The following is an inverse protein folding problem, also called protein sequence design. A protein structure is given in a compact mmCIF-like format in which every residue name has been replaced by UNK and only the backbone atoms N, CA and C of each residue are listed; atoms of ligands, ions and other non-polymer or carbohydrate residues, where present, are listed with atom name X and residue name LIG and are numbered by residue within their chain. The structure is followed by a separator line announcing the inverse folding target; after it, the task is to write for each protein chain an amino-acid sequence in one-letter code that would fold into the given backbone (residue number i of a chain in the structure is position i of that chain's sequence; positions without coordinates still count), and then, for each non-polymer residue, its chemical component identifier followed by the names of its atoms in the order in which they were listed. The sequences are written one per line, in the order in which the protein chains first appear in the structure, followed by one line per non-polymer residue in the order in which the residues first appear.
data_IF_089527321889
#
_entry.id   IF_089527321889
#
_cell.length_a   1.000
_cell.length_b   1.000
_cell.length_c   1.000
_cell.angle_alpha   90.00
_cell.angle_beta   90.00
_cell.angle_gamma   90.00
#
_symmetry.space_group_name_H-M   'P 1'
#
loop_
_entity.id
_entity.type
_entity.pdbx_description
1 polymer ?
#
# COMPACT_ATOMS: atom_id res chain seq x y z
N UNK A 1 45.34 -9.97 48.43
CA UNK A 1 45.47 -9.75 47.17
C UNK A 1 44.07 -10.16 46.55
N UNK A 2 43.56 -10.97 46.50
CA UNK A 2 42.24 -12.12 46.04
C UNK A 2 41.24 -11.26 46.35
N UNK A 3 40.97 -10.48 47.17
CA UNK A 3 39.56 -9.98 47.37
C UNK A 3 39.28 -8.64 46.59
N UNK A 4 40.55 -8.31 46.40
CA UNK A 4 40.60 -6.55 45.88
C UNK A 4 40.91 -7.34 44.08
N UNK A 5 41.23 -8.44 43.78
CA UNK A 5 40.71 -9.00 41.77
C UNK A 5 39.21 -9.08 42.33
N UNK A 6 38.34 -9.82 43.02
CA UNK A 6 37.18 -10.21 42.88
C UNK A 6 36.27 -8.38 43.08
N UNK A 7 36.87 -7.57 43.86
CA UNK A 7 36.25 -6.68 43.50
C UNK A 7 36.35 -6.05 42.24
N UNK A 8 37.80 -6.04 41.62
CA UNK A 8 37.77 -5.36 40.28
C UNK A 8 36.91 -5.89 39.21
N UNK A 9 36.70 -7.47 39.58
CA UNK A 9 35.95 -8.48 38.37
C UNK A 9 34.53 -7.89 38.37
N UNK A 10 33.99 -7.69 39.82
CA UNK A 10 32.36 -7.25 39.78
C UNK A 10 32.48 -6.21 39.18
N UNK A 11 33.07 -5.00 39.60
CA UNK A 11 33.05 -3.47 38.87
C UNK A 11 32.99 -3.92 37.30
N UNK A 12 33.69 -4.74 36.63
CA UNK A 12 33.50 -4.77 35.21
C UNK A 12 32.35 -5.29 35.11
N UNK A 13 32.27 -6.62 35.38
CA UNK A 13 30.60 -7.38 35.35
C UNK A 13 29.65 -6.28 35.31
N UNK A 14 29.35 -5.18 35.94
CA UNK A 14 28.11 -4.19 36.32
C UNK A 14 28.77 -2.90 34.86
N UNK A 15 29.67 -2.78 34.76
CA UNK A 15 30.03 -1.88 33.66
C UNK A 15 29.52 -2.69 32.20
N UNK A 16 29.97 -3.98 32.01
CA UNK A 16 29.79 -4.82 30.79
C UNK A 16 28.07 -4.93 30.95
N UNK A 17 27.54 -5.41 31.65
CA UNK A 17 26.45 -5.01 31.85
C UNK A 17 25.68 -4.29 31.74
N UNK A 18 26.14 -2.86 31.86
CA UNK A 18 25.19 -1.24 31.87
C UNK A 18 25.79 -1.14 30.11
N UNK A 19 26.91 -1.37 29.47
CA UNK A 19 26.92 -1.63 28.22
C UNK A 19 26.36 -2.39 27.20
N UNK A 20 26.37 -3.35 27.61
CA UNK A 20 25.28 -4.95 26.62
C UNK A 20 23.94 -3.79 27.02
N UNK A 21 23.15 -3.67 27.81
CA UNK A 21 22.14 -2.78 27.99
C UNK A 21 22.11 -1.33 27.22
N UNK A 22 22.62 -0.18 27.47
CA UNK A 22 23.54 0.94 26.26
C UNK A 22 22.86 0.28 24.97
N UNK A 23 23.81 -0.85 24.74
CA UNK A 23 24.21 -1.17 23.43
C UNK A 23 22.76 -1.77 22.79
N UNK A 24 21.93 -2.06 23.32
CA UNK A 24 20.48 -2.92 23.21
C UNK A 24 19.76 -1.80 23.18
N UNK A 25 19.36 -0.55 23.86
CA UNK A 25 18.73 0.19 23.72
C UNK A 25 19.01 0.64 22.84
N UNK A 26 19.96 1.59 22.07
CA UNK A 26 20.78 1.73 20.95
C UNK A 26 20.05 1.42 19.23
N UNK A 27 20.48 -0.16 19.75
CA UNK A 27 19.60 -1.14 19.18
C UNK A 27 18.16 -1.26 18.62
N UNK A 28 17.18 -0.81 19.51
CA UNK A 28 15.65 -0.64 20.01
C UNK A 28 15.59 0.98 18.82
N UNK A 29 16.18 1.32 19.66
CA UNK A 29 16.26 3.37 19.01
C UNK A 29 16.22 3.32 17.16
N UNK A 30 17.55 2.44 16.63
CA UNK A 30 18.03 2.77 15.38
C UNK A 30 16.81 2.09 14.49
N UNK A 31 16.15 0.43 15.20
CA UNK A 31 15.34 0.13 14.56
C UNK A 31 13.85 0.93 14.37
N UNK A 32 13.50 1.64 15.46
CA UNK A 32 12.09 2.39 16.13
C UNK A 32 11.92 3.33 14.97
N UNK A 33 13.38 3.87 14.54
CA UNK A 33 13.65 5.40 13.46
C UNK A 33 13.64 4.30 12.16
N UNK A 34 14.48 3.44 11.56
CA UNK A 34 13.88 2.73 10.51
C UNK A 34 12.75 2.38 10.03
N UNK A 35 12.12 2.05 11.29
CA UNK A 35 10.78 1.16 10.45
C UNK A 35 9.54 2.53 10.39
N UNK A 36 9.73 3.77 11.40
CA UNK A 36 8.85 5.03 11.09
C UNK A 36 9.43 5.68 9.47
N UNK A 37 10.54 5.61 9.13
CA UNK A 37 11.10 6.08 8.09
C UNK A 37 10.32 5.34 7.10
N UNK A 38 10.59 4.51 7.16
CA UNK A 38 9.73 3.49 6.07
C UNK A 38 8.15 3.72 5.92
N UNK A 39 7.69 3.70 7.51
CA UNK A 39 6.28 3.60 7.01
C UNK A 39 5.89 5.36 6.55
N UNK A 40 6.50 6.25 7.11
CA UNK A 40 6.20 7.23 6.18
C UNK A 40 6.89 7.56 5.17
N UNK A 41 7.37 6.67 4.17
CA UNK A 41 7.52 6.79 2.69
C UNK A 41 6.27 5.51 2.32
N UNK A 42 5.99 4.43 2.64
CA UNK A 42 4.52 3.76 2.42
C UNK A 42 3.27 4.67 2.82
N UNK A 43 3.70 5.72 3.18
CA UNK A 43 2.09 6.66 3.66
C UNK A 43 2.47 7.75 2.25
N UNK A 44 3.58 8.40 2.40
CA UNK A 44 3.55 9.28 1.10
C UNK A 44 2.95 8.57 -0.36
N UNK A 45 3.92 7.13 -0.48
CA UNK A 45 3.53 6.35 -2.07
C UNK A 45 1.85 6.50 -1.79
N UNK A 46 1.47 5.69 -1.30
CA UNK A 46 -0.44 5.57 -0.46
C UNK A 46 -0.85 6.65 -0.75
N UNK A 47 -0.96 7.95 -0.19
CA UNK A 47 -1.12 8.95 -0.28
C UNK A 47 -1.76 9.73 -1.87
N UNK A 48 -0.36 9.97 -2.76
CA UNK A 48 -0.05 9.96 -4.03
C UNK A 48 -0.44 8.85 -5.08
N UNK A 49 -0.64 8.27 -4.75
CA UNK A 49 -1.07 6.94 -5.60
C UNK A 49 -3.07 7.32 -5.50
N UNK A 50 -3.28 7.41 -4.42
CA UNK A 50 -4.73 7.54 -4.15
C UNK A 50 -5.53 8.75 -4.09
N UNK A 51 -4.95 9.93 -4.75
CA UNK A 51 -4.54 11.27 -5.22
C UNK A 51 -4.69 11.04 -6.26
N UNK A 52 -3.77 11.05 -6.83
CA UNK A 52 -3.43 9.96 -8.60
C UNK A 52 -4.89 9.50 -9.09
N UNK A 53 -5.73 7.86 -8.17
CA UNK A 53 -6.86 7.90 -8.54
C UNK A 53 -8.18 8.79 -8.41
N UNK A 54 -7.88 9.49 -7.37
CA UNK A 54 -9.51 10.05 -7.32
C UNK A 54 -9.45 12.03 -8.68
N UNK A 55 -8.03 11.69 -9.08
CA UNK A 55 -7.87 12.75 -10.37
C UNK A 55 -8.52 11.69 -11.52
N UNK A 56 -8.39 11.05 -11.87
CA UNK A 56 -8.70 10.09 -12.62
C UNK A 56 -10.12 9.41 -12.53
N UNK A 57 -10.81 9.42 -11.56
CA UNK A 57 -12.20 8.77 -11.27
C UNK A 57 -13.12 10.30 -11.31
N UNK A 58 -12.71 11.08 -11.58
CA UNK A 58 -13.64 12.80 -11.85
C UNK A 58 -14.80 12.71 -12.20
N UNK A 59 -14.93 11.40 -13.53
CA UNK A 59 -16.25 11.53 -13.98
C UNK A 59 -17.10 10.85 -13.37
N UNK A 60 -17.00 10.06 -12.29
CA UNK A 60 -18.15 9.55 -11.26
C UNK A 60 -18.24 10.71 -10.65
N UNK A 61 -19.96 10.26 -10.10
CA UNK A 61 -20.31 11.50 -8.73
C UNK A 61 -19.20 11.27 -7.51
N UNK A 62 -19.52 12.54 -6.83
CA UNK A 62 -19.14 12.73 -5.77
C UNK A 62 -19.22 11.43 -4.31
N UNK A 63 -20.21 11.15 -4.32
CA UNK A 63 -20.71 9.84 -3.61
C UNK A 63 -20.33 8.35 -4.27
N UNK A 64 -20.03 8.17 -5.48
CA UNK A 64 -19.48 7.21 -6.13
C UNK A 64 -17.45 7.56 -5.61
N UNK A 65 -16.99 8.17 -5.85
CA UNK A 65 -16.00 8.73 -5.99
C UNK A 65 -15.56 8.78 -4.44
N UNK A 66 -16.08 8.77 -2.88
CA UNK A 66 -15.77 8.65 -2.21
C UNK A 66 -16.38 6.88 -1.86
N UNK A 67 -16.99 6.28 -2.38
CA UNK A 67 -17.23 4.81 -2.02
C UNK A 67 -15.95 4.33 -2.64
N UNK A 68 -15.68 4.92 -3.91
CA UNK A 68 -14.34 3.87 -4.58
C UNK A 68 -13.01 4.76 -3.66
N UNK A 69 -12.84 5.88 -3.10
CA UNK A 69 -11.81 5.70 -2.43
C UNK A 69 -11.91 5.70 -1.03
N UNK A 70 -12.95 5.32 -0.09
CA UNK A 70 -13.10 4.12 0.85
C UNK A 70 -12.60 2.76 0.97
N UNK A 71 -13.10 2.16 -0.12
CA UNK A 71 -13.01 0.90 -0.89
C UNK A 71 -11.30 1.00 -1.28
N UNK A 72 -10.48 1.95 -1.77
CA UNK A 72 -9.23 1.68 -2.43
C UNK A 72 -8.18 2.11 -1.15
N UNK A 73 -8.76 2.95 -0.17
CA UNK A 73 -7.87 2.99 0.94
C UNK A 73 -8.15 1.57 2.08
N UNK A 74 -9.22 1.09 2.49
CA UNK A 74 -8.63 -0.07 2.92
C UNK A 74 -8.19 -0.85 2.62
N UNK A 75 -7.79 -0.83 0.81
CA UNK A 75 -7.30 -2.09 0.26
C UNK A 75 -5.86 -2.12 0.38
N UNK A 76 -5.34 -0.67 0.05
CA UNK A 76 -4.30 -0.22 0.36
C UNK A 76 -3.65 -0.25 1.54
N UNK A 77 -3.92 0.05 2.46
CA UNK A 77 -3.67 -0.04 4.02
C UNK A 77 -3.82 -1.66 4.71
N UNK A 78 -4.82 -2.13 4.28
CA UNK A 78 -4.95 -2.92 5.43
C UNK A 78 -4.78 -4.41 4.51
N UNK A 79 -5.50 -4.42 2.86
CA UNK A 79 -5.48 -5.65 2.19
C UNK A 79 -7.44 -5.83 1.98
N UNK A 80 -7.82 -5.34 2.76
CA UNK A 80 -9.68 -5.37 2.69
C UNK A 80 -10.34 -4.96 1.62
N UNK A 81 -10.90 -5.80 1.12
CA UNK A 81 -11.92 -5.40 0.10
C UNK A 81 -13.25 -5.24 0.58
N UNK A 82 -13.54 -3.91 1.29
CA UNK A 82 -14.85 -3.62 1.36
C UNK A 82 -15.11 -2.70 0.30
N UNK A 83 -16.63 -3.65 -0.07
CA UNK A 83 -17.68 -3.51 -0.93
C UNK A 83 -18.53 -1.93 -0.09
N UNK A 84 -18.48 -1.14 -1.73
CA UNK A 84 -18.70 0.04 -1.39
C UNK A 84 -20.88 0.01 -1.01
N UNK A 85 -21.35 0.91 -0.26
CA UNK A 85 -22.44 0.89 0.30
C UNK A 85 -23.47 1.13 -0.70
N UNK A 86 -22.93 1.64 -1.65
CA UNK A 86 -24.01 2.28 -3.15
C UNK A 86 -23.37 1.42 -4.27
N UNK A 87 -24.14 1.20 -5.61
CA UNK A 87 -24.07 0.41 -6.43
C UNK A 87 -23.00 1.64 -7.71
N UNK A 88 -21.73 1.39 -7.53
CA UNK A 88 -21.12 2.41 -8.84
C UNK A 88 -21.71 1.82 -10.60
N UNK A 89 -22.34 3.55 -10.88
CA UNK A 89 -22.69 3.36 -12.45
C UNK A 89 -22.21 2.83 -13.58
N UNK A 90 -22.60 2.53 -14.56
CA UNK A 90 -21.96 2.68 -15.49
C UNK A 90 -21.73 4.04 -16.32
N UNK A 91 -20.42 4.68 -16.67
CA UNK A 91 -20.64 6.12 -17.29
C UNK A 91 -20.33 5.69 -18.86
N UNK A 92 -20.61 6.38 -19.71
CA UNK A 92 -20.35 6.44 -20.76
C UNK A 92 -18.65 6.94 -21.26
N UNK A 93 -18.47 7.90 -20.49
CA UNK A 93 -17.03 8.33 -20.34
C UNK A 93 -15.96 7.20 -20.00
N UNK A 94 -16.48 6.52 -18.95
CA UNK A 94 -15.07 5.52 -18.77
C UNK A 94 -15.58 3.99 -19.23
N UNK A 95 -14.58 3.46 -19.76
CA UNK A 95 -14.45 1.78 -20.43
C UNK A 95 -14.03 1.50 -19.27
N UNK A 96 -14.30 -0.55 -19.47
CA UNK A 96 -13.41 -1.16 -18.65
C UNK A 96 -12.66 -1.32 -17.93
N UNK A 97 -11.60 -0.70 -19.65
CA UNK A 97 -10.05 -1.17 -19.66
C UNK A 97 -9.64 0.28 -19.43
N UNK A 98 -10.04 1.10 -19.17
CA UNK A 98 -9.69 2.42 -18.76
C UNK A 98 -9.69 2.50 -17.12
N UNK A 99 -10.91 2.30 -16.50
CA UNK A 99 -10.96 1.60 -15.31
C UNK A 99 -10.19 0.52 -14.68
N UNK A 100 -9.76 -0.66 -15.55
CA UNK A 100 -8.64 -1.53 -15.01
C UNK A 100 -7.32 -1.03 -15.20
N UNK A 101 -7.33 -0.38 -15.67
CA UNK A 101 -6.06 0.42 -16.12
C UNK A 101 -5.65 1.58 -15.08
N UNK A 102 -6.33 2.50 -14.57
CA UNK A 102 -6.59 3.27 -13.58
C UNK A 102 -5.99 2.55 -11.80
N UNK A 103 -7.43 1.05 -12.13
CA UNK A 103 -7.12 0.36 -10.79
C UNK A 103 -5.75 -0.20 -10.29
N UNK A 104 -5.25 -1.04 -11.65
CA UNK A 104 -3.70 -1.60 -11.89
C UNK A 104 -2.82 -0.56 -11.70
N UNK A 105 -2.57 0.48 -12.14
CA UNK A 105 -1.71 1.46 -12.00
C UNK A 105 -1.50 1.77 -10.76
N UNK A 106 -2.47 2.26 -10.10
CA UNK A 106 -2.72 2.81 -8.72
C UNK A 106 -2.43 1.51 -7.76
N UNK A 107 -2.55 0.23 -7.77
CA UNK A 107 -2.13 -0.50 -6.64
C UNK A 107 -1.04 -1.53 -7.33
N UNK A 108 -0.43 -1.80 -8.08
CA UNK A 108 0.69 -2.36 -8.43
C UNK A 108 2.06 -1.32 -8.02
N UNK A 109 1.69 0.10 -8.13
CA UNK A 109 2.77 1.02 -7.44
C UNK A 109 2.85 0.87 -6.26
N UNK A 110 1.46 0.51 -5.60
CA UNK A 110 1.67 -0.01 -4.24
C UNK A 110 1.98 -0.95 -3.72
N UNK A 111 2.57 -2.02 -4.88
CA UNK A 111 3.04 -3.27 -4.77
C UNK A 111 2.00 -4.39 -4.05
N UNK A 112 0.57 -3.85 -5.00
CA UNK A 112 -0.16 -4.92 -4.33
C UNK A 112 -0.25 -6.12 -5.63
N UNK A 113 -0.91 -7.68 -5.02
CA UNK A 113 -0.75 -8.71 -5.95
C UNK A 113 -1.74 -8.61 -7.30
N UNK A 114 -1.71 -9.34 -8.34
CA UNK A 114 -2.56 -9.06 -9.73
C UNK A 114 -4.10 -9.90 -9.33
N UNK A 115 -3.87 -10.83 -8.70
CA UNK A 115 -5.06 -11.67 -7.90
C UNK A 115 -5.80 -10.49 -6.96
N UNK A 116 -5.72 -9.94 -5.73
CA UNK A 116 -5.78 -9.00 -5.00
C UNK A 116 -6.88 -7.85 -5.47
N UNK A 117 -6.02 -7.52 -6.74
CA UNK A 117 -6.62 -6.37 -7.59
C UNK A 117 -7.42 -7.01 -8.28
N UNK A 118 -7.65 -7.81 -8.94
CA UNK A 118 -8.54 -8.71 -9.58
C UNK A 118 -10.18 -8.63 -8.92
N UNK A 119 -9.56 -9.29 -7.57
CA UNK A 119 -10.89 -9.41 -6.44
C UNK A 119 -11.56 -7.98 -6.30
N UNK A 120 -10.78 -6.90 -6.08
CA UNK A 120 -11.00 -5.63 -5.75
C UNK A 120 -11.88 -5.09 -6.94
N UNK A 121 -11.50 -5.16 -8.09
CA UNK A 121 -12.24 -4.62 -9.26
C UNK A 121 -13.72 -5.38 -9.23
N UNK A 122 -13.89 -6.83 -9.52
CA UNK A 122 -15.07 -7.55 -8.88
C UNK A 122 -15.80 -7.10 -7.88
N UNK A 123 -15.31 -6.96 -6.86
CA UNK A 123 -16.16 -6.83 -5.93
C UNK A 123 -16.80 -5.31 -5.77
N UNK A 124 -15.53 -4.32 -6.07
CA UNK A 124 -16.19 -2.77 -6.22
C UNK A 124 -16.56 -2.14 -7.33
N UNK A 125 -16.51 -2.78 -8.25
CA UNK A 125 -17.37 -2.27 -9.95
C UNK A 125 -17.71 -3.50 -10.23
N UNK A 126 -18.61 -4.18 -9.82
CA UNK A 126 -19.87 -5.52 -10.15
C UNK A 126 -20.34 -5.07 -11.53
N UNK A 127 -20.85 -3.98 -11.76
CA UNK A 127 -21.35 -3.82 -12.69
C UNK A 127 -20.27 -3.47 -14.00
N UNK A 128 -19.21 -2.95 -13.47
CA UNK A 128 -18.12 -3.08 -14.91
C UNK A 128 -17.65 -4.61 -15.50
N UNK A 129 -17.79 -5.45 -14.52
CA UNK A 129 -16.92 -6.91 -14.32
C UNK A 129 -18.48 -7.80 -13.99
N UNK A 130 -19.61 -7.57 -14.80
CA UNK A 130 -20.06 -8.98 -14.37
C UNK A 130 -19.81 -10.63 -14.48
N UNK A 131 -18.85 -10.86 -15.00
CA UNK A 131 -17.87 -11.89 -15.77
C UNK A 131 -17.07 -12.30 -14.59
N UNK A 132 -16.68 -12.41 -13.25
CA UNK A 132 -16.09 -12.13 -12.31
C UNK A 132 -14.97 -12.76 -12.24
N UNK A 133 -13.86 -12.85 -11.43
CA UNK A 133 -12.78 -12.47 -10.82
C UNK A 133 -12.18 -13.63 -12.45
N UNK A 134 -12.47 -14.82 -12.43
CA UNK A 134 -12.23 -15.97 -13.21
C UNK A 134 -11.62 -15.29 -15.04
N UNK A 135 -12.71 -14.11 -15.25
CA UNK A 135 -12.56 -13.82 -17.17
C UNK A 135 -11.85 -12.81 -16.94
N UNK A 136 -11.89 -11.67 -16.00
CA UNK A 136 -10.82 -10.33 -15.49
C UNK A 136 -9.61 -10.37 -15.00
N UNK A 137 -9.04 -11.89 -14.61
CA UNK A 137 -8.16 -12.28 -14.26
C UNK A 137 -7.44 -12.28 -15.90
N UNK A 138 -7.73 -13.04 -16.77
CA UNK A 138 -7.07 -13.23 -18.38
C UNK A 138 -7.38 -12.18 -18.67
N UNK A 139 -7.74 -10.96 -19.16
CA UNK A 139 -7.86 -9.91 -19.29
C UNK A 139 -6.78 -8.69 -18.46
N UNK A 140 -6.29 -9.37 -17.43
CA UNK A 140 -5.83 -7.83 -16.85
C UNK A 140 -4.23 -7.35 -17.83
N UNK A 141 -3.96 -6.35 -17.57
CA UNK A 141 -2.44 -5.83 -18.03
C UNK A 141 -1.99 -5.82 -17.07
N UNK A 142 -0.43 -6.19 -17.79
CA UNK A 142 0.55 -6.85 -16.87
C UNK A 142 1.14 -5.22 -16.18
N UNK A 143 2.01 -5.25 -15.15
CA UNK A 143 2.94 -4.62 -14.73
C UNK A 143 3.72 -3.54 -15.38
N UNK A 144 4.17 -4.13 -16.38
CA UNK A 144 4.96 -3.89 -17.54
C UNK A 144 4.32 -2.36 -18.29
N UNK A 145 3.71 -3.05 -18.86
CA UNK A 145 2.71 -2.39 -19.76
C UNK A 145 1.80 -1.15 -19.00
N UNK A 146 1.33 -1.30 -17.66
CA UNK A 146 0.68 -0.67 -17.15
C UNK A 146 1.63 1.15 -16.64
N UNK A 147 2.73 0.17 -16.43
CA UNK A 147 3.82 1.60 -16.34
C UNK A 147 4.46 2.04 -16.99
N UNK A 148 4.43 1.35 -18.39
CA UNK A 148 4.32 2.49 -19.96
C UNK A 148 3.67 3.56 -20.44
N UNK A 149 2.35 2.90 -19.63
CA UNK A 149 1.35 3.84 -20.22
C UNK A 149 1.69 4.92 -19.15
N UNK A 150 1.49 5.16 -17.96
CA UNK A 150 1.93 5.80 -16.49
C UNK A 150 3.03 6.93 -17.42
N UNK A 151 4.10 6.63 -17.35
CA UNK A 151 5.44 7.46 -18.08
C UNK A 151 4.94 8.48 -18.96
N UNK A 152 4.23 7.73 -19.93
CA UNK A 152 3.82 8.69 -21.11
C UNK A 152 2.81 9.23 -20.62
N UNK A 153 2.29 9.71 -19.74
CA UNK A 153 1.19 10.32 -19.14
C UNK A 153 1.86 11.71 -18.54
N UNK A 154 3.02 10.94 -17.72
CA UNK A 154 3.65 12.07 -17.12
C UNK A 154 4.85 13.28 -17.75
N UNK A 155 5.17 12.93 -18.88
CA UNK A 155 5.39 13.13 -20.21
C UNK A 155 5.05 14.62 -20.98
N UNK A 156 3.32 14.95 -20.87
CA UNK A 156 2.37 15.83 -21.85
C UNK A 156 2.55 16.44 -20.73
#
# INVERSE_FOLDING_TARGET
MYIAALLKFNVLKRKNQALENALTEKQQENVAILLEHQNEKQQALQQRELKWLADKIKMFTEEEQKAILASACAFAEHGLIITPSITIQLKDTCSQQDLMYFVCSTFFNMGKKRSDIVSFLSQVFPLYFPAGESVLAKKMPGLEKVKERREKENVQ
#
